data_IF_665914142553
#
_entry.id   IF_665914142553
#
_cell.length_a   1.000
_cell.length_b   1.000
_cell.length_c   1.000
_cell.angle_alpha   90.00
_cell.angle_beta   90.00
_cell.angle_gamma   90.00
#
_symmetry.space_group_name_H-M   'P 1'
#
loop_
_entity.id
_entity.type
_entity.pdbx_description
1 polymer ?
#
# COMPACT_ATOMS: atom_id res chain seq x y z
N UNK A 1 -12.17 6.11 18.50
CA UNK A 1 -10.57 6.41 18.66
C UNK A 1 -10.41 6.02 17.04
N UNK A 2 -9.45 6.67 16.16
CA UNK A 2 -9.42 6.65 15.34
C UNK A 2 -8.57 4.96 15.44
N UNK A 3 -8.96 3.88 13.90
CA UNK A 3 -7.92 3.23 13.78
C UNK A 3 -6.45 3.89 13.04
N UNK A 4 -6.08 3.06 13.87
CA UNK A 4 -3.80 3.42 13.19
C UNK A 4 -4.05 2.75 12.09
N UNK A 5 -3.81 3.47 11.26
CA UNK A 5 -2.85 2.75 10.00
C UNK A 5 -1.59 3.41 9.30
N UNK A 6 -1.41 2.32 9.07
CA UNK A 6 -0.45 2.09 8.33
C UNK A 6 -0.54 2.30 6.93
N UNK A 7 -0.12 3.70 6.49
CA UNK A 7 0.06 4.02 5.26
C UNK A 7 1.15 4.06 4.46
N UNK A 8 1.86 3.06 3.60
CA UNK A 8 2.71 2.25 2.82
C UNK A 8 2.73 3.00 1.24
N UNK A 9 3.72 3.26 0.56
CA UNK A 9 3.92 4.07 -1.08
C UNK A 9 5.31 3.03 -1.34
N UNK A 10 4.56 2.83 -2.39
CA UNK A 10 5.93 1.95 -3.28
C UNK A 10 6.11 2.85 -4.27
N UNK A 11 7.24 2.39 -5.26
CA UNK A 11 7.54 3.63 -6.48
C UNK A 11 6.86 3.54 -7.22
N UNK A 12 5.16 3.18 -7.62
CA UNK A 12 4.53 3.46 -8.95
C UNK A 12 3.48 5.28 -8.91
N UNK A 13 5.12 5.89 -9.12
CA UNK A 13 5.10 7.23 -9.14
C UNK A 13 3.69 8.04 -10.11
N UNK A 14 3.40 7.47 -11.24
CA UNK A 14 2.05 7.69 -12.26
C UNK A 14 0.56 7.73 -11.16
N UNK A 15 0.83 7.17 -9.84
CA UNK A 15 -0.55 6.78 -9.23
C UNK A 15 -0.21 7.84 -7.90
N UNK A 16 1.08 8.74 -7.52
CA UNK A 16 1.05 9.21 -6.58
C UNK A 16 -0.34 10.60 -6.26
N UNK A 17 -0.20 11.27 -7.55
CA UNK A 17 -1.58 12.29 -7.65
C UNK A 17 -2.94 11.46 -7.14
N UNK A 18 -3.30 10.22 -7.70
CA UNK A 18 -4.66 9.88 -7.32
C UNK A 18 -4.55 9.58 -5.95
N UNK A 19 -3.29 8.78 -5.06
CA UNK A 19 -3.66 8.87 -3.22
C UNK A 19 -3.60 10.34 -2.61
N UNK A 20 -2.64 11.43 -3.50
CA UNK A 20 -2.75 12.55 -2.56
C UNK A 20 -3.83 13.41 -2.63
N UNK A 21 -4.86 13.00 -4.03
CA UNK A 21 -6.23 13.66 -3.84
C UNK A 21 -7.29 12.89 -3.12
N UNK A 22 -7.31 11.50 -2.13
CA UNK A 22 -7.80 11.18 -1.33
C UNK A 22 -6.98 10.84 0.34
N UNK A 23 -5.96 11.53 0.25
CA UNK A 23 -4.86 11.81 1.29
C UNK A 23 -6.00 12.41 2.43
N UNK A 24 -6.22 13.65 2.26
CA UNK A 24 -6.91 14.19 3.54
C UNK A 24 -7.90 13.72 3.95
N UNK A 25 -8.99 13.05 2.65
CA UNK A 25 -10.34 12.11 3.73
C UNK A 25 -10.07 10.91 4.59
N UNK A 26 -8.53 10.28 3.81
CA UNK A 26 -7.75 9.36 5.26
C UNK A 26 -7.41 9.75 5.66
N UNK A 27 -6.88 10.73 6.14
CA UNK A 27 -6.51 11.80 7.62
C UNK A 27 -7.33 12.06 8.30
N UNK A 28 -8.97 12.54 7.78
CA UNK A 28 -9.84 12.76 8.69
C UNK A 28 -10.73 11.25 9.20
N UNK A 29 -10.06 10.19 8.74
CA UNK A 29 -10.78 8.70 9.21
C UNK A 29 -9.97 7.98 10.05
N UNK A 30 -8.56 8.43 9.59
CA UNK A 30 -7.59 7.26 10.29
C UNK A 30 -6.42 8.54 11.03
N UNK A 31 -5.89 7.96 12.24
CA UNK A 31 -4.38 8.08 12.33
C UNK A 31 -3.02 7.44 11.57
N UNK A 32 -2.39 8.13 10.75
CA UNK A 32 -2.00 7.46 9.96
C UNK A 32 -0.39 7.64 10.20
N UNK A 33 0.21 6.68 10.13
CA UNK A 33 2.13 6.77 9.97
C UNK A 33 1.93 5.94 8.60
N UNK A 34 2.69 7.79 7.91
CA UNK A 34 3.55 7.15 6.53
C UNK A 34 4.59 6.72 6.48
N UNK A 35 4.74 5.50 5.38
CA UNK A 35 5.79 4.69 5.28
C UNK A 35 5.92 4.87 4.00
N UNK A 36 7.48 4.73 3.11
CA UNK A 36 7.40 4.97 1.86
C UNK A 36 8.94 3.92 1.73
N UNK A 37 9.28 3.08 0.46
CA UNK A 37 9.98 2.75 0.26
C UNK A 37 10.70 3.49 -0.37
N UNK A 38 12.41 2.60 -0.59
CA UNK A 38 13.75 3.71 -0.66
C UNK A 38 13.53 4.34 -2.10
N UNK A 39 12.98 3.57 -3.14
CA UNK A 39 12.67 4.07 -4.04
C UNK A 39 11.67 5.13 -4.86
N UNK A 40 10.57 5.25 -3.53
CA UNK A 40 9.63 5.90 -3.50
C UNK A 40 10.30 7.68 -2.96
N UNK A 41 11.11 7.46 -2.29
CA UNK A 41 11.24 8.78 -1.91
C UNK A 41 12.40 9.63 -3.36
N UNK A 42 12.49 8.78 -4.26
CA UNK A 42 13.56 9.28 -5.34
C UNK A 42 12.51 10.36 -6.19
N UNK A 43 13.32 11.01 -7.02
CA UNK A 43 12.79 11.55 -8.15
C UNK A 43 12.62 11.05 -9.45
N UNK A 44 11.89 11.62 -9.90
CA UNK A 44 10.76 10.83 -10.98
C UNK A 44 10.20 12.17 -12.19
N UNK A 45 9.53 11.84 -13.20
CA UNK A 45 9.30 12.43 -13.92
C UNK A 45 8.05 12.93 -13.44
N UNK A 46 6.95 12.50 -12.50
CA UNK A 46 5.91 12.83 -11.81
C UNK A 46 6.06 13.57 -10.46
N UNK A 47 7.20 13.93 -10.29
CA UNK A 47 7.65 14.83 -9.08
C UNK A 47 9.00 14.44 -8.41
N UNK A 48 9.47 15.31 -7.60
CA UNK A 48 10.59 15.28 -6.37
C UNK A 48 9.95 14.46 -5.50
N UNK A 49 11.08 13.79 -5.18
CA UNK A 49 11.05 12.44 -3.57
C UNK A 49 10.69 12.88 -2.61
N UNK A 50 11.38 14.67 -2.30
CA UNK A 50 10.90 15.70 -1.38
C UNK A 50 9.55 15.91 -1.03
N UNK A 51 9.10 16.74 -2.00
CA UNK A 51 7.51 16.96 -2.51
C UNK A 51 7.04 15.81 -1.73
N UNK A 52 6.31 14.56 -1.93
CA UNK A 52 6.05 13.44 -1.68
C UNK A 52 6.16 13.25 -0.51
N UNK A 53 7.38 12.98 0.16
CA UNK A 53 7.62 13.03 1.54
C UNK A 53 6.64 14.06 2.92
N UNK A 54 7.47 15.61 1.93
CA UNK A 54 6.64 16.56 2.70
C UNK A 54 5.21 16.42 2.47
N UNK A 55 4.39 16.38 1.64
CA UNK A 55 3.15 16.17 1.42
C UNK A 55 2.30 15.24 2.39
N UNK A 56 2.99 13.99 2.29
CA UNK A 56 2.98 13.42 3.83
C UNK A 56 2.91 13.72 5.04
N UNK A 57 4.29 13.94 5.31
CA UNK A 57 4.16 14.42 6.73
C UNK A 57 3.48 15.64 7.23
N UNK A 58 3.01 16.45 6.00
CA UNK A 58 2.30 17.68 6.22
C UNK A 58 0.65 17.32 6.73
N UNK A 59 0.55 16.13 5.96
CA UNK A 59 -1.34 15.69 5.88
C UNK A 59 -1.43 14.95 6.78
N UNK A 60 -0.12 13.91 7.40
CA UNK A 60 -0.20 12.84 8.67
C UNK A 60 0.03 13.41 9.81
N UNK A 61 0.57 14.72 9.86
CA UNK A 61 1.44 15.13 11.21
C UNK A 61 2.45 14.45 12.01
N UNK A 62 2.68 13.53 11.30
CA UNK A 62 3.84 12.28 11.06
C UNK A 62 5.13 11.73 10.65
N UNK A 63 6.32 11.91 10.72
CA UNK A 63 7.36 11.73 10.14
C UNK A 63 7.39 9.97 9.35
N UNK A 64 7.76 10.54 8.03
CA UNK A 64 7.36 8.95 6.59
C UNK A 64 8.86 8.22 7.55
N UNK A 65 8.23 7.38 7.79
CA UNK A 65 9.51 5.66 8.07
C UNK A 65 9.68 5.22 6.64
N UNK A 66 11.35 5.24 6.07
CA UNK A 66 11.74 5.46 4.82
C UNK A 66 12.69 3.67 4.81
N UNK A 67 13.11 3.82 6.15
CA UNK A 67 13.98 2.57 5.83
C UNK A 67 13.82 1.37 6.97
N UNK A 68 14.54 0.25 6.60
CA UNK A 68 14.16 -1.25 7.19
C UNK A 68 14.75 -1.48 8.52
N UNK A 69 15.29 -0.35 9.22
CA UNK A 69 15.72 0.16 10.49
C UNK A 69 14.60 0.67 11.42
N UNK A 70 14.40 1.94 10.51
CA UNK A 70 13.37 2.61 11.06
C UNK A 70 11.62 1.49 10.76
N UNK A 71 11.65 0.92 10.63
CA UNK A 71 10.38 -0.09 10.03
C UNK A 71 10.30 -0.76 11.02
N UNK A 72 11.20 -1.71 11.13
CA UNK A 72 11.40 -3.12 12.12
C UNK A 72 10.83 -3.03 13.66
N UNK A 73 10.50 -1.92 14.04
CA UNK A 73 9.81 -1.45 15.44
C UNK A 73 8.89 -1.37 15.67
N UNK A 74 7.76 -1.20 14.22
CA UNK A 74 6.14 -1.63 13.89
C UNK A 74 6.05 -2.76 14.60
N UNK A 75 6.44 -4.27 13.96
CA UNK A 75 6.16 -5.43 14.40
C UNK A 75 6.58 -5.63 15.93
N UNK A 76 7.24 -5.59 16.75
CA UNK A 76 7.57 -5.43 18.02
C UNK A 76 6.29 -4.74 18.62
N UNK A 77 6.19 -3.26 18.47
CA UNK A 77 5.36 -2.75 18.99
C UNK A 77 3.79 -2.55 18.83
N UNK A 78 3.39 -3.82 18.01
CA UNK A 78 1.97 -4.29 17.78
C UNK A 78 0.92 -2.58 17.36
N UNK A 79 1.66 -1.17 16.96
CA UNK A 79 1.14 0.01 16.97
C UNK A 79 -0.22 0.39 15.92
N UNK A 80 0.13 -0.34 15.15
CA UNK A 80 -0.79 -0.30 13.39
C UNK A 80 -2.09 -1.33 14.09
N UNK A 81 -3.29 -1.20 13.59
CA UNK A 81 -4.43 -1.49 13.53
C UNK A 81 -4.44 -2.17 12.21
N UNK A 82 -4.39 -1.04 10.77
CA UNK A 82 -4.34 -2.35 9.89
C UNK A 82 -2.61 -1.34 8.62
N UNK A 83 -2.20 -2.34 7.80
CA UNK A 83 -1.03 -1.64 7.13
C UNK A 83 -1.54 -1.83 5.59
N UNK A 84 -2.03 -0.53 5.15
CA UNK A 84 -2.08 -0.56 4.06
C UNK A 84 -1.18 0.05 2.76
N UNK A 85 -0.53 -0.75 1.75
CA UNK A 85 0.10 -0.62 0.95
C UNK A 85 -0.05 0.00 -0.56
N UNK A 86 -0.18 1.35 -0.35
CA UNK A 86 -1.10 1.78 -1.88
C UNK A 86 0.27 3.04 -1.85
N UNK A 87 -0.21 3.03 -3.12
CA UNK A 87 0.07 2.00 -4.33
C UNK A 87 0.88 0.88 -3.97
N UNK A 88 0.97 -0.26 -4.76
CA UNK A 88 1.13 -1.09 -4.53
C UNK A 88 1.91 -2.05 -6.03
N UNK A 89 3.66 -1.08 -6.10
CA UNK A 89 4.04 -2.06 -7.15
C UNK A 89 4.23 -3.77 -7.23
N UNK A 90 4.52 -4.21 -9.05
CA UNK A 90 4.81 -5.44 -9.08
C UNK A 90 5.63 -6.28 -8.67
N UNK A 91 6.83 -5.04 -8.49
CA UNK A 91 7.80 -5.53 -7.41
C UNK A 91 7.73 -5.75 -6.12
N UNK A 92 7.08 -5.21 -5.27
CA UNK A 92 6.10 -5.13 -4.02
C UNK A 92 5.44 -6.18 -3.75
N UNK A 93 4.19 -6.76 -4.57
CA UNK A 93 3.70 -7.96 -4.55
C UNK A 93 4.61 -9.26 -4.69
N UNK A 94 5.50 -8.91 -5.68
CA UNK A 94 6.23 -10.29 -5.92
C UNK A 94 7.64 -10.48 -4.75
N UNK A 95 7.96 -9.31 -3.68
CA UNK A 95 8.94 -9.49 -2.55
C UNK A 95 7.83 -10.02 -1.46
N UNK A 96 6.02 -9.42 -1.41
CA UNK A 96 5.13 -9.96 -0.52
C UNK A 96 5.01 -11.29 -0.33
N UNK A 97 4.75 -11.88 -1.82
CA UNK A 97 4.12 -13.39 -2.10
C UNK A 97 5.53 -14.20 -2.04
N UNK A 98 7.13 -14.10 -1.91
CA UNK A 98 7.91 -14.71 -2.04
C UNK A 98 8.82 -14.52 -0.71
N UNK A 99 7.87 -13.21 0.94
CA UNK A 99 8.68 -13.03 1.76
C UNK A 99 9.62 -12.29 1.87
N UNK A 100 10.46 -11.49 1.01
CA UNK A 100 11.56 -10.93 1.25
C UNK A 100 11.29 -9.24 1.39
N UNK A 101 11.97 -9.08 2.26
CA UNK A 101 12.18 -8.13 3.36
C UNK A 101 12.86 -7.07 3.43
N UNK A 102 13.32 -6.61 2.40
CA UNK A 102 14.33 -5.47 1.84
C UNK A 102 14.46 -4.04 1.48
N UNK A 103 13.14 -3.80 2.41
CA UNK A 103 12.34 -2.64 2.17
C UNK A 103 12.07 -1.94 3.22
N UNK A 104 11.62 -0.49 3.58
CA UNK A 104 10.95 -0.36 4.87
C UNK A 104 9.35 -1.28 5.03
N UNK A 105 8.64 -0.63 3.35
CA UNK A 105 7.10 -0.83 3.38
C UNK A 105 7.68 -2.62 3.68
N UNK A 106 8.57 -3.38 3.08
CA UNK A 106 8.15 -4.85 3.26
C UNK A 106 8.69 -5.40 4.68
N UNK A 107 9.34 -4.59 5.23
CA UNK A 107 9.80 -4.90 6.72
C UNK A 107 8.40 -4.89 7.54
N UNK A 108 8.33 -3.85 7.22
CA UNK A 108 6.44 -3.46 8.23
C UNK A 108 5.62 -4.39 7.71
N UNK A 109 5.59 -4.74 6.74
CA UNK A 109 4.26 -5.70 6.18
C UNK A 109 4.77 -7.32 7.02
N UNK A 110 6.43 -7.58 6.84
CA UNK A 110 6.18 -8.51 7.72
C UNK A 110 6.41 -9.10 8.83
N UNK A 111 6.42 -7.51 10.02
CA UNK A 111 6.29 -7.21 10.91
C UNK A 111 4.46 -7.37 11.66
N UNK A 112 4.13 -7.03 10.95
CA UNK A 112 2.26 -6.78 11.12
C UNK A 112 1.64 -8.19 10.62
N UNK A 113 1.70 -8.73 9.55
CA UNK A 113 1.46 -9.94 9.03
C UNK A 113 1.87 -10.83 10.86
N UNK A 114 3.37 -10.90 11.14
CA UNK A 114 3.28 -11.54 12.06
C UNK A 114 2.44 -11.87 13.35
N UNK A 115 2.12 -10.43 13.72
CA UNK A 115 1.10 -10.32 14.71
C UNK A 115 -0.34 -10.55 14.42
N UNK A 116 -0.43 -10.92 13.23
CA UNK A 116 -1.88 -11.59 12.63
C UNK A 116 -2.74 -10.40 12.40
N UNK A 117 -2.32 -9.04 11.67
CA UNK A 117 -2.86 -8.01 11.73
C UNK A 117 -3.15 -8.13 9.77
N UNK A 118 -4.24 -7.19 10.02
CA UNK A 118 -4.75 -6.87 8.28
C UNK A 118 -3.76 -5.98 7.58
N UNK A 119 -3.25 -7.07 6.51
CA UNK A 119 -2.80 -6.17 5.28
C UNK A 119 -3.75 -5.69 4.19
N UNK A 120 -3.58 -4.80 3.35
CA UNK A 120 -4.37 -4.12 2.47
C UNK A 120 -3.77 -3.48 1.27
N UNK A 121 -3.67 -4.44 0.30
CA UNK A 121 -3.46 -3.99 -1.25
C UNK A 121 -3.70 -3.13 -2.18
N UNK A 122 -3.28 -1.76 -2.62
CA UNK A 122 -3.94 -1.63 -3.54
C UNK A 122 -2.94 -1.57 -4.78
N UNK A 123 -3.21 -2.47 -5.70
CA UNK A 123 -2.62 -2.42 -6.97
C UNK A 123 -2.14 -1.55 -7.90
N UNK A 124 -1.26 -1.19 -8.41
CA UNK A 124 -0.40 -0.48 -9.54
C UNK A 124 0.83 -0.85 -9.99
N UNK A 125 0.35 -1.59 -11.29
CA UNK A 125 0.86 -2.36 -11.85
C UNK A 125 0.93 -2.50 -13.27
N UNK A 126 1.98 -2.37 -14.41
CA UNK A 126 1.57 -2.31 -15.74
C UNK A 126 1.87 -3.81 -16.16
N UNK A 127 1.92 -4.87 -15.56
CA UNK A 127 2.08 -6.28 -15.34
C UNK A 127 1.22 -7.34 -15.23
N UNK A 128 0.05 -6.57 -14.05
CA UNK A 128 -0.92 -7.03 -13.29
C UNK A 128 -1.15 -8.70 -13.73
N UNK A 129 -1.58 -8.35 -15.28
CA UNK A 129 -2.02 -9.79 -16.13
C UNK A 129 -0.74 -10.51 -16.19
N UNK A 130 0.07 -10.32 -16.34
CA UNK A 130 1.88 -10.63 -16.94
C UNK A 130 2.42 -11.56 -15.94
N UNK A 131 3.83 -11.13 -15.65
CA UNK A 131 4.57 -11.31 -14.43
C UNK A 131 4.23 -11.43 -13.21
N UNK A 132 2.88 -10.13 -12.72
CA UNK A 132 2.96 -10.04 -11.35
C UNK A 132 1.55 -10.93 -11.05
N UNK A 133 1.07 -11.81 -12.23
CA UNK A 133 -0.25 -12.37 -11.73
C UNK A 133 -0.32 -13.59 -10.66
N UNK A 134 0.79 -14.22 -11.19
CA UNK A 134 1.12 -15.64 -10.07
C UNK A 134 0.95 -14.94 -8.53
N UNK A 135 1.77 -13.64 -8.87
CA UNK A 135 2.38 -13.14 -7.66
C UNK A 135 0.63 -12.63 -6.36
N UNK A 136 0.09 -11.91 -7.76
CA UNK A 136 -1.22 -11.57 -7.47
C UNK A 136 -2.21 -12.87 -6.51
N UNK A 137 -2.28 -13.81 -7.52
CA UNK A 137 -2.78 -14.95 -6.68
C UNK A 137 -2.24 -15.52 -5.50
N UNK A 138 -1.15 -15.30 -5.25
CA UNK A 138 -0.89 -16.13 -4.05
C UNK A 138 -1.47 -15.13 -2.52
N UNK A 139 -1.23 -13.76 -3.11
CA UNK A 139 -1.81 -12.98 -1.76
C UNK A 139 -3.11 -12.98 -1.85
N UNK A 140 -3.98 -12.78 -2.71
CA UNK A 140 -5.40 -13.45 -2.63
C UNK A 140 -5.65 -14.27 -2.17
N UNK A 141 -4.89 -15.98 -2.27
CA UNK A 141 -5.08 -16.62 -0.98
C UNK A 141 -4.76 -16.51 0.33
N UNK A 142 -3.63 -15.69 0.78
CA UNK A 142 -3.30 -15.61 1.90
C UNK A 142 -3.94 -14.89 3.20
N UNK A 143 -3.85 -15.72 4.29
CA UNK A 143 -4.77 -14.92 5.53
C UNK A 143 -4.31 -13.46 5.45
N UNK A 144 -5.23 -13.13 6.25
CA UNK A 144 -4.85 -11.39 6.84
C UNK A 144 -4.53 -10.53 5.65
N UNK A 145 -4.62 -11.12 4.07
CA UNK A 145 -4.17 -10.16 3.32
C UNK A 145 -5.64 -9.95 2.58
N UNK A 146 -5.76 -9.01 2.25
CA UNK A 146 -6.92 -8.12 1.85
C UNK A 146 -6.45 -6.93 0.48
N UNK A 147 -6.99 -6.72 -0.62
CA UNK A 147 -6.76 -5.93 -1.52
C UNK A 147 -8.19 -4.84 -1.74
N UNK A 148 -7.46 -3.58 -1.78
CA UNK A 148 -8.33 -2.09 -2.43
C UNK A 148 -9.22 -2.79 -3.67
N UNK A 149 -10.51 -3.00 -4.18
CA UNK A 149 -11.09 -3.49 -5.60
C UNK A 149 -9.88 -2.92 -6.72
N UNK A 150 -10.09 -3.50 -7.95
CA UNK A 150 -8.76 -3.13 -8.70
C UNK A 150 -9.58 -3.87 -10.13
N UNK A 151 -8.84 -3.31 -11.15
CA UNK A 151 -9.71 -3.53 -12.59
C UNK A 151 -8.11 -2.79 -13.52
N UNK A 152 -8.38 -3.56 -14.88
CA UNK A 152 -7.75 -2.63 -15.86
C UNK A 152 -7.79 -1.70 -15.75
N UNK A 153 -6.88 -0.36 -15.95
CA UNK A 153 -7.17 0.89 -16.26
C UNK A 153 -7.06 1.55 -17.31
N UNK A 154 -6.61 0.60 -18.49
CA UNK A 154 -6.43 1.33 -19.96
C UNK A 154 -6.42 0.29 -20.69
N UNK A 155 -7.19 -1.24 -21.03
CA UNK A 155 -7.19 -2.23 -21.46
C UNK A 155 -6.84 -2.01 -23.16
N UNK A 156 -7.50 -1.07 -23.62
CA UNK A 156 -6.72 -0.59 -24.84
C UNK A 156 -5.41 -0.56 -25.58
N UNK A 157 -4.69 0.15 -24.67
CA UNK A 157 -2.68 0.67 -24.43
C UNK A 157 -2.21 0.23 -23.46
N UNK A 158 -2.54 -0.42 -22.46
CA UNK A 158 -1.89 -1.47 -21.58
C UNK A 158 -2.42 -2.43 -20.95
N UNK A 159 -2.53 -3.34 -21.91
CA UNK A 159 -3.57 -4.55 -22.09
C UNK A 159 -3.42 -5.86 -20.58
N UNK A 160 -2.04 -5.59 -19.99
CA UNK A 160 -1.35 -6.26 -18.87
C UNK A 160 -1.64 -5.18 -18.02
N UNK A 161 -1.93 -4.13 -17.56
CA UNK A 161 -1.94 -2.57 -16.32
C UNK A 161 -2.96 -3.56 -15.74
N UNK A 162 -3.40 -3.19 -14.15
CA UNK A 162 -3.80 -3.29 -13.22
C UNK A 162 -4.04 -1.71 -12.33
N UNK A 163 -4.91 -1.76 -11.68
CA UNK A 163 -4.59 -0.24 -10.92
C UNK A 163 -5.97 -0.81 -9.69
N UNK A 164 -5.86 -0.42 -8.43
CA UNK A 164 -6.92 -0.51 -7.25
C UNK A 164 -7.38 0.93 -7.59
N UNK A 165 -8.65 1.09 -7.38
CA UNK A 165 -9.83 2.21 -7.11
C UNK A 165 -9.33 2.83 -5.77
N UNK A 166 -8.86 4.29 -6.20
CA UNK A 166 -7.78 4.61 -4.52
C UNK A 166 -9.57 5.32 -4.30
N UNK A 167 -10.48 5.61 -4.33
CA UNK A 167 -11.69 5.88 -3.86
C UNK A 167 -12.14 5.15 -2.50
N UNK A 168 -11.56 4.01 -2.91
CA UNK A 168 -12.21 2.62 -2.14
C UNK A 168 -11.03 2.24 -1.11
N UNK A 169 -10.53 3.11 -1.14
CA UNK A 169 -8.60 3.03 -0.02
C UNK A 169 -9.35 2.88 1.46
N UNK A 170 -10.36 3.85 1.68
CA UNK A 170 -10.97 3.84 3.27
C UNK A 170 -11.65 2.46 3.66
N UNK A 171 -12.94 2.08 2.29
CA UNK A 171 -13.98 1.17 2.69
C UNK A 171 -13.02 0.01 3.01
N UNK A 172 -11.49 -0.55 1.92
CA UNK A 172 -11.27 -1.58 2.19
C UNK A 172 -10.31 -1.56 3.43
N UNK A 173 -9.51 -0.88 3.92
CA UNK A 173 -9.20 -0.72 5.17
C UNK A 173 -10.18 -1.12 6.30
N UNK A 174 -11.42 -0.55 6.21
CA UNK A 174 -12.67 -0.90 7.40
C UNK A 174 -12.79 -2.01 6.92
N UNK A 175 -13.24 -2.66 6.24
CA UNK A 175 -13.58 -4.13 5.84
C UNK A 175 -12.48 -4.85 6.36
N UNK A 176 -11.31 -4.63 6.10
CA UNK A 176 -10.07 -5.61 6.64
C UNK A 176 -9.31 -5.17 8.29
N UNK A 177 -10.52 -4.47 8.67
CA UNK A 177 -10.38 -4.38 10.30
C UNK A 177 -11.13 -5.19 11.31
N UNK A 178 -12.38 -5.59 10.42
CA UNK A 178 -13.32 -6.42 10.18
C UNK A 178 -13.05 -7.77 10.11
N UNK A 179 -12.31 -8.04 9.03
CA UNK A 179 -11.43 -9.82 8.92
C UNK A 179 -12.32 -9.99 7.14
N UNK A 180 -12.51 -9.01 6.60
CA UNK A 180 -13.56 -9.04 5.61
C UNK A 180 -12.68 -8.75 4.17
N UNK A 181 -12.80 -8.69 3.25
CA UNK A 181 -12.52 -8.33 1.63
C UNK A 181 -13.55 -7.96 1.17
N UNK A 182 -13.24 -5.88 1.31
CA UNK A 182 -14.25 -5.64 0.18
C UNK A 182 -15.02 -5.97 -1.28
N UNK A 183 -16.04 -6.28 -1.80
CA UNK A 183 -16.63 -7.01 -2.67
C UNK A 183 -17.46 -5.91 -3.99
N UNK A 184 -17.33 -5.66 -5.01
CA UNK A 184 -16.38 -6.73 -5.65
C UNK A 184 -14.84 -6.94 -5.88
N UNK A 185 -13.80 -7.61 -5.10
CA UNK A 185 -12.76 -7.48 -5.51
C UNK A 185 -11.99 -6.32 -6.65
N UNK A 186 -13.08 -7.40 -7.73
CA UNK A 186 -12.20 -7.31 -9.42
C UNK A 186 -13.58 -6.65 -9.85
N UNK A 187 -13.24 -5.50 -10.54
CA UNK A 187 -14.21 -4.86 -11.08
C UNK A 187 -13.92 -4.77 -12.67
#
# INVERSE_FOLDING_TARGET
MKLRLGLALTASYCSFGKLAAVLPSLCEQFDILPIMSEHAVQDSRFGEGTFWRALLETETENRVVDSVAAAEPIGPSGALDVLAIVPCTGNTLAKLANGITDTAVTMAAKGHLRNEKPLVLGISTNDGLGASAENIGRLLARKNVYFVPFRQDDPANKPQSLQCDFAKVAAAVNAAAEGKQLQPVIG
#
